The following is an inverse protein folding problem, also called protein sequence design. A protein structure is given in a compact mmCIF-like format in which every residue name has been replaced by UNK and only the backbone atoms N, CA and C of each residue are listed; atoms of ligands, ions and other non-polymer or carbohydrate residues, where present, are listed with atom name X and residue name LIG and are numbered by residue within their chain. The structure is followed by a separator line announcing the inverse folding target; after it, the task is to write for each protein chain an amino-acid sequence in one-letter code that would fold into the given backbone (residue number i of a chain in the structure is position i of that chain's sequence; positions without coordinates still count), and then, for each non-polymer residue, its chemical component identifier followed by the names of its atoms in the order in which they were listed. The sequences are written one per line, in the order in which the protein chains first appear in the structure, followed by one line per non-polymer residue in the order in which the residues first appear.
data_IF_508156046592
#
_entry.id   IF_508156046592
#
_cell.length_a   1.000
_cell.length_b   1.000
_cell.length_c   1.000
_cell.angle_alpha   90.00
_cell.angle_beta   90.00
_cell.angle_gamma   90.00
#
_symmetry.space_group_name_H-M   'P 1'
#
loop_
_entity.id
_entity.type
_entity.pdbx_description
1 polymer ?
#
# COMPACT_ATOMS: atom_id res chain seq x y z
N UNK A 1 -11.33 5.22 5.29
CA UNK A 1 -11.03 5.96 6.25
C UNK A 1 -11.59 6.95 7.79
N UNK A 2 -13.43 6.54 7.41
CA UNK A 2 -13.76 7.07 8.29
C UNK A 2 -13.85 6.77 9.71
N UNK A 3 -13.58 5.38 10.11
CA UNK A 3 -12.79 5.09 11.43
C UNK A 3 -11.77 5.81 12.48
N UNK A 4 -10.91 6.58 11.21
CA UNK A 4 -9.43 6.80 11.98
C UNK A 4 -9.70 8.22 12.93
N UNK A 5 -10.42 9.25 12.91
CA UNK A 5 -11.33 10.18 13.52
C UNK A 5 -11.60 9.45 14.66
N UNK A 6 -12.40 8.53 15.07
CA UNK A 6 -13.07 7.74 16.03
C UNK A 6 -12.09 7.29 16.64
N UNK A 7 -10.31 6.49 16.03
CA UNK A 7 -9.40 6.17 17.11
C UNK A 7 -8.97 7.05 17.66
N UNK A 8 -8.72 8.58 16.72
CA UNK A 8 -8.00 9.40 17.82
C UNK A 8 -8.80 10.06 18.93
N UNK A 9 -10.18 10.18 18.79
CA UNK A 9 -11.28 10.68 19.73
C UNK A 9 -10.63 9.68 20.87
N UNK A 10 -10.97 8.26 20.72
CA UNK A 10 -10.98 7.22 21.85
C UNK A 10 -9.61 7.24 22.66
N UNK A 11 -8.40 7.63 21.91
CA UNK A 11 -7.01 7.57 21.82
C UNK A 11 -6.90 8.66 22.97
N UNK A 12 -7.09 9.76 22.74
CA UNK A 12 -7.13 11.02 23.08
C UNK A 12 -8.13 11.40 24.64
N UNK A 13 -9.40 10.03 24.56
CA UNK A 13 -10.22 10.51 25.82
C UNK A 13 -9.64 9.79 26.73
N UNK A 14 -8.88 8.55 26.56
CA UNK A 14 -8.68 7.23 27.39
C UNK A 14 -6.74 8.03 27.76
N UNK A 15 -6.42 9.05 26.91
CA UNK A 15 -5.14 9.48 27.08
C UNK A 15 -5.61 11.10 28.24
N UNK A 16 -6.68 11.19 28.71
CA UNK A 16 -6.74 12.17 29.27
C UNK A 16 -6.42 11.51 31.01
N UNK A 17 -6.75 10.10 31.15
CA UNK A 17 -6.76 9.64 32.17
C UNK A 17 -4.73 8.95 33.24
N UNK A 18 -4.45 9.80 33.39
CA UNK A 18 -2.97 9.60 33.93
C UNK A 18 -2.60 8.67 34.78
N UNK A 19 -4.14 7.82 35.50
CA UNK A 19 -4.00 6.65 36.07
C UNK A 19 -4.24 5.16 35.58
N UNK A 20 -4.29 5.63 33.91
CA UNK A 20 -4.66 4.13 33.29
C UNK A 20 -3.39 3.60 32.83
N UNK A 21 -3.94 1.91 33.44
CA UNK A 21 -2.59 1.31 33.37
C UNK A 21 -1.56 1.07 32.04
N UNK A 22 -2.40 1.79 30.85
CA UNK A 22 -1.70 1.39 29.76
C UNK A 22 -1.53 3.04 28.99
N UNK A 23 -1.54 4.18 30.26
CA UNK A 23 -1.36 5.89 29.25
C UNK A 23 -0.31 6.06 28.83
N UNK A 24 1.04 5.37 28.91
CA UNK A 24 2.22 5.33 28.15
C UNK A 24 2.26 5.03 26.85
N UNK A 25 1.93 3.88 26.72
CA UNK A 25 1.55 2.63 25.13
C UNK A 25 0.18 3.78 24.72
N UNK A 26 -0.50 4.46 25.77
CA UNK A 26 -2.02 5.38 24.53
C UNK A 26 -1.21 6.21 23.73
N UNK A 27 -0.25 6.85 24.71
CA UNK A 27 0.13 8.41 24.10
C UNK A 27 1.44 7.69 22.97
N UNK A 28 1.98 7.14 22.89
CA UNK A 28 3.42 6.58 22.28
C UNK A 28 2.47 6.10 20.95
N UNK A 29 1.12 5.47 21.18
CA UNK A 29 0.12 5.15 19.98
C UNK A 29 -0.31 6.44 19.22
N UNK A 30 -0.95 7.30 20.10
CA UNK A 30 -1.64 8.97 19.29
C UNK A 30 -0.21 9.43 18.62
N UNK A 31 1.15 9.46 19.43
CA UNK A 31 2.17 9.96 18.80
C UNK A 31 2.41 9.71 17.25
N UNK A 32 2.34 8.40 17.54
CA UNK A 32 2.65 7.58 16.15
C UNK A 32 1.29 7.63 15.49
N UNK A 33 0.45 7.41 15.50
CA UNK A 33 -0.91 7.85 14.80
C UNK A 33 -1.32 9.11 14.25
N UNK A 34 -0.84 10.11 14.64
CA UNK A 34 -0.69 11.56 14.78
C UNK A 34 0.53 11.68 13.91
N UNK A 35 1.35 11.10 13.31
CA UNK A 35 2.37 10.98 12.26
C UNK A 35 1.99 11.11 10.56
N UNK A 36 2.67 12.01 10.00
CA UNK A 36 2.61 12.45 8.76
C UNK A 36 3.19 10.72 7.91
N UNK A 37 4.82 10.18 8.66
CA UNK A 37 5.15 8.68 7.97
C UNK A 37 3.64 7.91 8.24
N UNK A 38 2.69 7.76 9.38
CA UNK A 38 1.87 6.94 9.45
C UNK A 38 0.68 6.97 8.55
N UNK A 39 0.21 8.38 8.28
CA UNK A 39 -0.99 8.85 7.31
C UNK A 39 -0.02 8.13 5.87
N UNK A 40 0.91 8.66 5.69
CA UNK A 40 1.80 8.43 3.86
C UNK A 40 0.93 6.60 4.10
N UNK A 41 2.05 5.72 5.03
CA UNK A 41 2.09 4.26 4.93
C UNK A 41 0.43 3.84 4.44
N UNK A 42 -0.42 4.41 5.79
CA UNK A 42 -1.58 3.86 5.81
C UNK A 42 -2.25 3.94 4.43
N UNK A 43 -2.38 5.41 3.97
CA UNK A 43 -2.78 5.20 2.77
C UNK A 43 -2.27 4.79 1.23
N UNK A 44 -0.75 4.79 1.59
CA UNK A 44 -0.17 3.77 0.28
C UNK A 44 -0.42 2.27 0.86
N UNK A 45 -0.37 1.79 1.84
CA UNK A 45 -1.79 0.47 1.85
C UNK A 45 -2.86 0.08 1.23
N UNK A 46 -3.60 1.18 1.77
CA UNK A 46 -4.77 1.28 0.95
C UNK A 46 -5.03 1.10 -0.74
N UNK A 47 -4.36 1.68 -1.36
CA UNK A 47 -4.16 1.96 -2.59
C UNK A 47 -3.41 0.62 -2.80
N UNK A 48 -2.64 0.11 -2.51
CA UNK A 48 -1.74 -1.18 -3.04
C UNK A 48 -2.55 -2.34 -2.64
N UNK A 49 -3.56 -2.81 -1.85
CA UNK A 49 -4.22 -3.68 -1.15
C UNK A 49 -5.27 -3.75 -1.86
N UNK A 50 -6.00 -2.42 -2.52
CA UNK A 50 -6.65 -2.55 -3.19
C UNK A 50 -6.65 -2.79 -4.73
N UNK A 51 -5.54 -2.51 -5.35
CA UNK A 51 -5.35 -2.93 -6.66
C UNK A 51 -5.24 -4.77 -6.74
N UNK A 52 -4.62 -5.12 -5.68
CA UNK A 52 -4.48 -6.70 -5.40
C UNK A 52 -5.39 -7.05 -4.89
N UNK A 53 -6.63 -6.71 -4.00
CA UNK A 53 -7.50 -7.57 -3.59
C UNK A 53 -8.32 -8.22 -4.63
N UNK A 54 -8.44 -7.92 -6.01
CA UNK A 54 -9.66 -8.53 -6.70
C UNK A 54 -8.66 -9.69 -7.16
N UNK A 55 -7.50 -10.13 -7.28
CA UNK A 55 -6.70 -10.93 -8.03
C UNK A 55 -6.34 -11.73 -6.64
N UNK A 56 -6.41 -10.97 -4.81
CA UNK A 56 -6.14 -12.24 -4.09
C UNK A 56 -7.72 -12.81 -3.62
N UNK A 57 -8.58 -12.16 -3.71
CA UNK A 57 -10.63 -12.94 -3.77
C UNK A 57 -10.20 -14.23 -5.24
N UNK A 58 -9.75 -13.74 -6.89
CA UNK A 58 -9.89 -14.69 -7.53
C UNK A 58 -9.06 -15.69 -6.97
N UNK A 59 -7.33 -15.51 -6.60
CA UNK A 59 -6.36 -16.98 -6.86
C UNK A 59 -7.15 -17.65 -5.14
N UNK A 60 -8.02 -17.40 -4.12
CA UNK A 60 -8.20 -18.08 -2.91
C UNK A 60 -9.65 -18.70 -3.40
N UNK A 61 -10.51 -18.52 -4.65
CA UNK A 61 -11.26 -19.15 -4.63
C UNK A 61 -11.31 -20.90 -5.04
N UNK A 62 -11.88 -21.65 -4.79
CA UNK A 62 -11.95 -23.01 -4.80
C UNK A 62 -12.07 -23.38 -6.00
N UNK A 63 -13.13 -22.81 -7.22
CA UNK A 63 -13.22 -22.87 -8.37
C UNK A 63 -12.79 -21.80 -9.25
N UNK A 64 -11.61 -21.89 -9.51
CA UNK A 64 -10.88 -21.10 -9.96
C UNK A 64 -11.04 -21.03 -11.13
N UNK A 65 -11.61 -19.64 -12.10
CA UNK A 65 -11.67 -19.62 -13.48
C UNK A 65 -10.16 -18.95 -13.56
N UNK A 66 -9.35 -20.13 -14.78
CA UNK A 66 -8.13 -19.80 -14.74
C UNK A 66 -7.94 -18.22 -15.53
N UNK A 67 -8.61 -18.76 -16.84
CA UNK A 67 -8.18 -17.28 -17.52
C UNK A 67 -8.94 -15.89 -16.99
N UNK A 68 -9.81 -15.82 -16.20
CA UNK A 68 -9.97 -14.96 -15.07
C UNK A 68 -9.05 -14.25 -14.44
N UNK A 69 -8.39 -15.39 -13.35
CA UNK A 69 -7.29 -14.93 -12.93
C UNK A 69 -5.82 -14.44 -13.33
N UNK A 70 -5.89 -15.01 -14.65
CA UNK A 70 -4.43 -14.31 -15.64
C UNK A 70 -4.89 -13.19 -16.03
N UNK A 71 -5.98 -12.80 -16.81
CA UNK A 71 -6.55 -11.40 -16.77
C UNK A 71 -6.36 -10.51 -16.16
N UNK A 72 -6.83 -11.05 -14.58
CA UNK A 72 -6.24 -10.65 -12.83
C UNK A 72 -5.19 -10.06 -12.58
N UNK A 73 -4.25 -10.99 -12.75
CA UNK A 73 -2.68 -10.89 -12.82
C UNK A 73 -2.44 -9.40 -13.91
N UNK A 74 -2.77 -10.05 -15.28
CA UNK A 74 -2.21 -8.43 -16.15
C UNK A 74 -2.81 -6.97 -15.65
N UNK A 75 -4.08 -7.52 -14.82
CA UNK A 75 -4.68 -5.74 -14.67
C UNK A 75 -3.99 -5.36 -13.84
N UNK A 76 -3.92 -5.95 -12.38
CA UNK A 76 -2.74 -5.66 -11.24
C UNK A 76 -1.59 -5.10 -11.30
N UNK A 77 -0.73 -5.58 -12.06
CA UNK A 77 0.24 -5.28 -12.83
C UNK A 77 0.46 -4.14 -13.48
N UNK A 78 -0.50 -3.71 -14.63
CA UNK A 78 -0.45 -2.88 -14.89
C UNK A 78 -1.38 -1.40 -13.96
N UNK A 79 -1.83 -1.36 -12.79
CA UNK A 79 -2.45 -0.58 -11.97
C UNK A 79 -1.40 -0.27 -10.96
N UNK A 80 -0.29 -1.69 -10.94
CA UNK A 80 0.80 -0.85 -9.90
C UNK A 80 1.47 -0.24 -11.13
N UNK A 81 1.51 -0.28 -12.05
CA UNK A 81 3.05 0.67 -12.72
C UNK A 81 2.47 2.22 -13.38
N UNK A 82 0.88 2.29 -13.21
CA UNK A 82 0.43 3.23 -13.10
C UNK A 82 0.70 3.88 -11.83
N UNK A 83 0.27 3.64 -10.77
CA UNK A 83 0.39 4.16 -9.74
C UNK A 83 1.87 4.59 -9.47
N UNK A 84 2.83 4.03 -9.77
CA UNK A 84 4.52 4.30 -9.92
C UNK A 84 4.55 5.17 -10.53
N UNK A 85 4.16 4.91 -11.69
CA UNK A 85 4.50 6.29 -13.09
C UNK A 85 3.81 8.01 -12.66
N UNK A 86 2.52 7.73 -12.13
CA UNK A 86 1.47 8.80 -12.22
C UNK A 86 0.86 9.05 -11.24
N UNK A 87 0.64 7.89 -10.15
CA UNK A 87 -0.08 7.71 -9.01
C UNK A 87 0.52 8.52 -7.74
N UNK A 88 2.10 9.18 -7.96
CA UNK A 88 2.54 10.22 -7.12
C UNK A 88 1.69 11.55 -6.02
N UNK A 89 1.26 12.25 -7.20
CA UNK A 89 0.57 13.73 -7.31
C UNK A 89 -0.86 13.47 -6.36
N UNK A 90 -1.74 12.32 -6.54
CA UNK A 90 -3.09 11.83 -5.81
C UNK A 90 -2.39 11.45 -5.12
N UNK A 91 -2.11 10.17 -4.55
CA UNK A 91 -1.40 9.82 -3.35
C UNK A 91 -1.52 10.75 -2.39
N UNK A 92 -0.10 12.26 -2.53
CA UNK A 92 -0.01 12.37 -1.68
C UNK A 92 -1.13 14.22 -0.93
N UNK A 93 -1.85 14.14 -2.12
CA UNK A 93 -2.87 15.22 -2.51
C UNK A 93 -3.83 14.39 -1.18
N UNK A 94 -4.10 13.15 -1.09
CA UNK A 94 -5.15 12.76 -0.41
C UNK A 94 -4.31 12.72 1.63
N UNK A 95 -3.03 12.30 0.95
CA UNK A 95 -2.28 12.42 2.37
C UNK A 95 -2.18 13.82 2.73
N UNK A 96 -1.93 15.20 2.14
CA UNK A 96 -1.96 15.90 3.00
C UNK A 96 -3.58 16.52 3.12
N UNK A 97 -4.65 16.23 2.06
CA UNK A 97 -5.90 16.16 2.66
C UNK A 97 -5.99 16.07 4.29
N UNK A 98 -6.34 14.79 4.71
CA UNK A 98 -6.35 13.99 5.78
C UNK A 98 -5.19 14.98 7.00
N UNK A 99 -3.96 14.83 6.72
CA UNK A 99 -3.00 15.72 7.80
C UNK A 99 -3.78 16.95 8.18
N UNK A 100 -4.37 17.76 6.89
CA UNK A 100 -4.72 19.04 7.75
C UNK A 100 -6.21 18.80 8.10
N UNK A 101 -6.76 17.81 7.86
CA UNK A 101 -8.21 17.89 8.57
C UNK A 101 -7.97 17.48 9.94
N UNK A 102 -7.21 16.29 10.05
CA UNK A 102 -6.83 16.11 11.50
C UNK A 102 -5.38 16.77 12.59
N UNK A 103 -5.52 18.39 11.77
CA UNK A 103 -4.29 18.86 12.64
C UNK A 103 -2.66 18.15 12.63
N UNK A 104 -2.35 17.12 11.43
CA UNK A 104 -0.99 16.81 11.87
C UNK A 104 -0.40 17.41 10.66
N UNK A 105 1.11 17.35 11.50
CA UNK A 105 1.94 18.34 11.13
C UNK A 105 2.71 17.71 9.86
N UNK A 106 2.58 18.50 8.61
CA UNK A 106 2.97 18.18 7.10
C UNK A 106 4.32 18.70 7.05
N UNK A 107 5.60 17.80 6.64
CA UNK A 107 6.73 18.10 6.31
C UNK A 107 7.04 18.86 5.26
N UNK A 108 7.90 19.84 5.21
CA UNK A 108 7.95 20.86 4.12
C UNK A 108 9.06 19.55 2.93
N UNK A 109 8.66 18.88 2.34
CA UNK A 109 8.52 17.97 0.89
C UNK A 109 10.08 18.85 0.26
N UNK A 110 10.63 20.11 0.46
CA UNK A 110 11.76 20.79 -0.07
C UNK A 110 12.92 20.20 0.98
N UNK A 111 12.42 20.34 1.98
CA UNK A 111 13.66 20.44 3.40
C UNK A 111 14.06 18.75 3.83
N UNK A 112 15.50 18.81 4.23
CA UNK A 112 16.16 17.80 4.33
C UNK A 112 15.27 16.32 5.03
N UNK A 113 14.88 15.76 5.04
CA UNK A 113 14.45 14.34 5.60
C UNK A 113 15.31 14.24 6.94
N UNK A 114 14.64 14.17 7.89
CA UNK A 114 15.14 13.84 9.57
C UNK A 114 14.96 12.90 9.95
N UNK A 115 15.01 11.91 10.05
CA UNK A 115 15.12 10.53 10.63
C UNK A 115 15.38 10.80 12.15
N UNK A 116 14.01 10.42 12.84
CA UNK A 116 13.80 10.29 14.30
C UNK A 116 13.45 11.64 14.82
N UNK A 117 12.28 11.86 15.65
CA UNK A 117 11.80 13.24 17.16
C UNK A 117 12.69 12.55 17.59
N UNK A 118 13.64 12.08 17.97
CA UNK A 118 14.53 11.97 19.49
C UNK A 118 15.41 13.08 19.63
N UNK A 119 14.91 13.94 21.00
CA UNK A 119 15.70 14.93 21.26
C UNK A 119 16.80 14.51 21.74
N UNK A 120 17.39 12.84 22.39
CA UNK A 120 18.67 12.71 23.05
C UNK A 120 19.77 11.71 22.16
N UNK A 121 19.13 12.14 20.58
CA UNK A 121 20.71 11.05 19.90
C UNK A 121 20.80 12.15 18.66
N UNK A 122 21.83 12.78 18.67
CA UNK A 122 22.17 13.72 17.34
C UNK A 122 21.14 13.59 16.34
N UNK A 123 20.13 13.96 15.88
CA UNK A 123 19.42 13.93 14.53
C UNK A 123 20.58 13.69 12.94
N UNK A 124 20.17 12.64 12.87
CA UNK A 124 20.79 12.40 11.45
C UNK A 124 20.46 13.38 10.72
N UNK A 125 20.86 14.49 10.16
CA UNK A 125 20.10 15.19 9.37
C UNK A 125 20.60 13.91 8.03
N UNK A 126 19.26 13.69 6.71
CA UNK A 126 19.98 13.01 5.45
C UNK A 126 20.20 14.18 4.63
N UNK A 127 21.09 13.42 3.59
CA UNK A 127 21.95 14.46 2.32
C UNK A 127 20.10 14.21 1.72
N UNK A 128 19.01 13.67 1.74
CA UNK A 128 18.38 13.33 0.86
C UNK A 128 16.92 14.30 1.28
N UNK A 129 15.97 15.09 0.45
CA UNK A 129 14.72 15.73 0.76
C UNK A 129 13.63 14.68 1.31
N UNK A 130 12.49 15.38 1.99
CA UNK A 130 11.36 14.73 2.28
C UNK A 130 10.74 14.10 1.43
N UNK A 131 10.53 14.95 0.29
CA UNK A 131 10.10 14.42 -1.20
C UNK A 131 10.87 12.89 -1.70
N UNK A 132 12.15 13.01 -1.85
CA UNK A 132 12.90 11.91 -2.28
C UNK A 132 12.95 10.79 -1.63
N UNK A 133 12.25 10.92 0.31
CA UNK A 133 11.66 9.91 0.90
C UNK A 133 10.68 9.12 0.55
N UNK A 134 9.49 10.10 0.69
CA UNK A 134 8.43 9.84 0.62
C UNK A 134 8.08 8.96 -0.87
N UNK A 135 8.49 9.09 -1.98
CA UNK A 135 8.67 9.24 -3.30
C UNK A 135 9.53 8.64 -3.41
N UNK A 136 10.41 7.70 -3.50
CA UNK A 136 11.69 7.31 -4.18
C UNK A 136 11.61 6.01 -2.61
N UNK A 137 12.23 6.46 -1.59
CA UNK A 137 12.94 5.24 -0.80
C UNK A 137 11.14 4.27 -0.22
N UNK A 138 10.17 4.93 -0.19
CA UNK A 138 8.62 4.44 -0.01
C UNK A 138 7.96 3.94 -1.22
N UNK A 139 7.05 4.75 -1.75
CA UNK A 139 6.03 4.78 -2.61
C UNK A 139 6.91 3.70 -3.91
N UNK A 140 7.74 4.02 -4.43
CA UNK A 140 9.06 3.46 -5.52
C UNK A 140 9.31 2.00 -4.69
N UNK A 141 9.91 2.02 -3.67
CA UNK A 141 10.48 1.22 -3.49
C UNK A 141 8.89 -0.13 -3.22
N UNK A 142 7.87 0.21 -2.35
CA UNK A 142 7.10 -0.76 -1.99
C UNK A 142 6.09 -1.21 -3.17
N UNK A 143 6.48 -0.61 -4.56
CA UNK A 143 5.63 -0.77 -5.74
C UNK A 143 6.66 -1.78 -6.51
N UNK A 144 7.24 -1.36 -6.58
CA UNK A 144 8.69 -1.84 -7.28
C UNK A 144 8.88 -3.73 -6.41
N UNK A 145 9.08 -3.79 -5.16
CA UNK A 145 8.77 -4.90 -4.83
C UNK A 145 7.47 -5.44 -5.20
N UNK A 146 6.20 -5.04 -5.45
CA UNK A 146 5.30 -5.46 -6.01
C UNK A 146 4.82 -6.68 -6.98
N UNK A 147 5.19 -5.57 -7.91
CA UNK A 147 5.25 -5.63 -9.38
C UNK A 147 6.89 -6.73 -9.51
N UNK A 148 8.01 -7.04 -8.75
CA UNK A 148 9.16 -7.93 -8.75
C UNK A 148 8.18 -9.59 -8.54
N UNK A 149 7.56 -9.07 -6.94
CA UNK A 149 7.40 -10.68 -6.67
C UNK A 149 5.82 -11.30 -7.90
N UNK A 150 4.86 -10.28 -8.34
CA UNK A 150 4.09 -10.70 -8.92
C UNK A 150 4.99 -11.39 -10.57
N UNK A 151 5.90 -10.41 -11.04
CA UNK A 151 6.59 -11.01 -12.31
C UNK A 151 7.33 -12.03 -12.33
N UNK A 152 8.17 -12.19 -10.88
CA UNK A 152 8.55 -13.99 -10.50
C UNK A 152 7.27 -14.87 -10.28
N UNK A 153 6.37 -14.60 -10.14
CA UNK A 153 5.35 -15.98 -9.92
C UNK A 153 4.62 -16.05 -11.18
N UNK A 154 4.52 -14.93 -12.13
CA UNK A 154 3.59 -15.09 -13.05
C UNK A 154 4.42 -14.67 -14.09
N UNK A 155 5.24 -15.35 -14.59
CA UNK A 155 6.26 -14.73 -15.91
C UNK A 155 5.56 -15.23 -16.78
N UNK A 156 5.93 -15.14 -17.84
CA UNK A 156 5.42 -15.02 -19.53
C UNK A 156 5.75 -16.46 -19.88
N UNK A 157 6.26 -17.37 -19.61
CA UNK A 157 6.30 -18.60 -20.24
C UNK A 157 5.41 -19.52 -19.27
N UNK A 158 5.34 -18.94 -17.55
CA UNK A 158 4.14 -19.53 -16.75
C UNK A 158 2.65 -19.40 -17.00
N UNK A 159 2.66 -18.08 -17.28
CA UNK A 159 1.42 -17.50 -17.99
C UNK A 159 0.69 -17.94 -19.78
N UNK A 160 1.91 -18.57 -20.47
CA UNK A 160 1.53 -19.33 -21.74
C UNK A 160 1.11 -20.56 -21.46
N UNK A 161 2.10 -20.87 -20.50
CA UNK A 161 1.41 -22.63 -20.37
C UNK A 161 0.52 -22.52 -19.39
N UNK A 162 0.11 -21.66 -18.72
CA UNK A 162 -1.45 -21.70 -17.95
C UNK A 162 -2.50 -21.64 -18.83
N UNK A 163 -2.26 -20.69 -20.16
CA UNK A 163 -3.11 -20.71 -20.93
C UNK A 163 -3.17 -21.57 -21.60
N UNK A 164 -2.31 -22.53 -22.08
CA UNK A 164 -2.57 -23.27 -23.22
C UNK A 164 -3.28 -24.76 -22.03
N UNK A 165 -2.99 -25.15 -20.49
CA UNK A 165 -3.65 -26.10 -19.89
C UNK A 165 -5.18 -25.00 -19.46
N UNK A 166 -5.46 -23.76 -20.10
CA UNK A 166 -7.30 -23.34 -19.88
C UNK A 166 -7.50 -24.07 -21.02
N UNK A 167 -7.30 -24.62 -21.96
CA UNK A 167 -7.66 -25.38 -23.55
C UNK A 167 -8.12 -26.68 -23.25
N UNK A 168 -8.15 -27.50 -21.91
CA UNK A 168 -8.02 -28.41 -21.19
C UNK A 168 -9.33 -28.25 -20.29
N UNK A 169 -10.23 -26.78 -20.07
CA UNK A 169 -11.33 -26.63 -19.30
C UNK A 169 -12.39 -27.49 -19.28
N UNK A 170 -13.09 -28.58 -19.26
CA UNK A 170 -14.58 -28.66 -19.76
C UNK A 170 -15.25 -28.00 -19.44
N UNK A 171 -15.42 -26.63 -18.74
CA UNK A 171 -16.25 -25.75 -18.50
C UNK A 171 -16.51 -24.68 -20.02
N UNK A 172 -15.76 -25.14 -21.25
CA UNK A 172 -15.73 -24.06 -22.72
C UNK A 172 -16.00 -25.59 -23.17
N UNK A 173 -16.77 -26.72 -23.39
CA UNK A 173 -16.14 -27.98 -23.66
C UNK A 173 -14.92 -28.07 -24.70
N UNK A 174 -13.98 -28.06 -24.37
CA UNK A 174 -12.36 -27.46 -25.13
C UNK A 174 -12.29 -27.16 -26.58
N UNK A 175 -13.05 -26.01 -26.73
CA UNK A 175 -13.15 -24.97 -27.59
C UNK A 175 -11.81 -24.57 -28.29
N UNK A 176 -10.88 -24.42 -27.32
CA UNK A 176 -9.71 -23.72 -27.51
C UNK A 176 -8.52 -24.99 -27.76
N UNK A 177 -9.27 -25.99 -27.92
CA UNK A 177 -8.26 -27.01 -28.09
C UNK A 177 -8.35 -27.87 -29.29
N UNK A 178 -9.86 -27.25 -30.34
CA UNK A 178 -9.88 -28.08 -31.49
C UNK A 178 -9.43 -26.85 -32.63
N UNK A 179 -8.11 -26.69 -31.61
CA UNK A 179 -8.13 -25.29 -32.54
C UNK A 179 -6.34 -25.04 -32.75
N UNK A 180 -5.69 -26.02 -31.98
CA UNK A 180 -4.20 -26.38 -31.56
C UNK A 180 -4.13 -27.62 -32.39
#
# INVERSE_FOLDING_TARGET
MTIYGVIIEVLEEVGKDTSFEKYGETMLLLDVLQSFDFIFMLYLMVEILGFTNDLSVALQKRDQDLLNALSLVKATKEELQEMRNDGWEELISKVMEICNKHDIDVPDLDALYVQGKKPRRHATTSSVSNLHHYKHDYLFSVLDLQLHELNARFDEENTELLQCVSCLSPSSSFEAFEHI
#
